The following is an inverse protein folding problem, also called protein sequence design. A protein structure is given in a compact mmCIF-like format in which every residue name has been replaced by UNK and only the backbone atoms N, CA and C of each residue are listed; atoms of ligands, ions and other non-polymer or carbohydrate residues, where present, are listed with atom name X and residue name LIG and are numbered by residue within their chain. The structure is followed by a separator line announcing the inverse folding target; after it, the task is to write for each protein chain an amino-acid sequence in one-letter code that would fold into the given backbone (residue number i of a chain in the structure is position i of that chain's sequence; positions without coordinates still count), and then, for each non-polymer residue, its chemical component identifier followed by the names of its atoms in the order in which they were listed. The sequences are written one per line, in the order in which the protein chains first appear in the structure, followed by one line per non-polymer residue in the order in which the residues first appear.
data_IF_183381333438
#
_entry.id   IF_183381333438
#
_cell.length_a   1.000
_cell.length_b   1.000
_cell.length_c   1.000
_cell.angle_alpha   90.00
_cell.angle_beta   90.00
_cell.angle_gamma   90.00
#
_symmetry.space_group_name_H-M   'P 1'
#
loop_
_entity.id
_entity.type
_entity.pdbx_description
1 polymer ?
#
# COMPACT_ATOMS: atom_id res chain seq x y z
N UNK A 1 31.69 -3.41 6.98
CA UNK A 1 31.46 -3.85 5.21
C UNK A 1 29.93 -2.61 5.02
N UNK A 2 29.88 -2.55 3.57
CA UNK A 2 28.55 -2.10 2.98
C UNK A 2 28.11 -2.54 2.39
N UNK A 3 27.68 -2.89 3.68
CA UNK A 3 26.25 -4.38 2.62
C UNK A 3 24.87 -3.57 2.26
N UNK A 4 24.30 -3.65 1.50
CA UNK A 4 23.42 -2.79 1.18
C UNK A 4 21.83 -3.73 0.85
N UNK A 5 21.12 -4.18 1.59
CA UNK A 5 19.68 -4.86 0.95
C UNK A 5 18.66 -4.25 0.43
N UNK A 6 18.42 -4.66 -0.69
CA UNK A 6 17.33 -4.01 -1.81
C UNK A 6 16.20 -4.83 -1.52
N UNK A 7 15.17 -4.00 -0.92
CA UNK A 7 13.43 -4.38 -1.02
C UNK A 7 12.57 -4.13 -1.81
N UNK A 8 12.24 -4.48 -3.13
CA UNK A 8 11.60 -4.14 -4.12
C UNK A 8 9.96 -4.87 -3.62
N UNK A 9 8.77 -3.82 -4.05
CA UNK A 9 7.61 -4.16 -3.40
C UNK A 9 6.27 -3.93 -4.70
N UNK A 10 5.29 -4.11 -4.29
CA UNK A 10 4.21 -3.58 -4.95
C UNK A 10 3.09 -3.62 -4.10
N UNK A 11 2.41 -2.47 -3.94
CA UNK A 11 1.53 -2.65 -2.56
C UNK A 11 0.35 -2.49 -3.25
N UNK A 12 -0.74 -3.25 -2.10
CA UNK A 12 -2.45 -3.43 -2.65
C UNK A 12 -2.64 -2.29 -3.38
N UNK A 13 -3.45 -2.07 -4.46
CA UNK A 13 -3.89 -0.90 -5.57
C UNK A 13 -4.90 -0.53 -4.71
N UNK A 14 -5.87 -1.33 -4.93
CA UNK A 14 -7.35 -0.78 -4.18
C UNK A 14 -7.17 -0.10 -2.75
N UNK A 15 -8.08 1.30 -2.81
CA UNK A 15 -8.27 1.56 -1.23
C UNK A 15 -8.16 3.42 -1.18
N UNK A 16 -7.48 3.84 -2.11
CA UNK A 16 -7.60 4.93 -1.99
C UNK A 16 -6.41 5.70 -1.49
N UNK A 17 -6.26 6.37 -0.29
CA UNK A 17 -5.04 6.90 0.05
C UNK A 17 -4.74 6.01 1.45
N UNK A 18 -5.08 5.07 1.51
CA UNK A 18 -5.16 3.93 2.69
C UNK A 18 -5.99 4.21 3.93
N UNK A 19 -7.56 5.03 3.89
CA UNK A 19 -8.68 4.83 4.08
C UNK A 19 -9.48 4.07 4.61
N UNK A 20 -9.96 3.58 5.89
CA UNK A 20 -10.91 2.77 5.75
C UNK A 20 -11.09 1.07 5.45
N UNK A 21 -12.05 0.05 5.17
CA UNK A 21 -11.23 -1.33 4.98
C UNK A 21 -10.20 -1.29 3.85
N UNK A 22 -10.84 -0.56 2.70
CA UNK A 22 -9.77 -0.68 1.77
C UNK A 22 -8.50 -0.10 1.85
N UNK A 23 -8.42 0.37 2.33
CA UNK A 23 -6.68 0.78 3.14
C UNK A 23 -6.02 -0.02 3.65
N UNK A 24 -6.82 -0.91 4.50
CA UNK A 24 -6.15 -1.70 6.02
C UNK A 24 -5.09 -2.78 5.15
N UNK A 25 -5.13 -3.36 4.35
CA UNK A 25 -4.03 -4.18 3.32
C UNK A 25 -2.39 -3.75 3.07
N UNK A 26 -2.54 -1.70 2.84
CA UNK A 26 -1.56 -1.07 2.81
C UNK A 26 -1.47 -1.01 3.79
N UNK A 27 -1.69 -0.27 5.09
CA UNK A 27 -1.39 0.05 6.08
C UNK A 27 -0.77 -1.39 6.79
N UNK A 28 -1.46 -2.71 6.19
CA UNK A 28 -0.39 -4.25 7.11
C UNK A 28 0.53 -4.60 6.31
N UNK A 29 0.86 -4.15 4.94
CA UNK A 29 2.20 -4.06 4.22
C UNK A 29 3.26 -3.05 5.06
N UNK A 30 2.37 -1.79 4.60
CA UNK A 30 3.25 -0.79 5.04
C UNK A 30 4.04 -0.81 6.75
N UNK A 31 3.15 -1.46 7.68
CA UNK A 31 3.67 -2.04 9.34
C UNK A 31 4.80 -3.06 8.61
N UNK A 32 4.11 -4.45 7.89
CA UNK A 32 5.83 -5.10 7.82
C UNK A 32 6.54 -4.72 7.24
N UNK A 33 6.79 -4.08 5.95
CA UNK A 33 8.02 -3.32 5.70
C UNK A 33 8.60 -2.87 6.52
N UNK A 34 8.16 -1.82 7.47
CA UNK A 34 8.39 -0.75 8.34
C UNK A 34 9.22 -1.92 9.42
N UNK A 35 8.92 -2.78 10.03
CA UNK A 35 9.51 -3.82 10.73
C UNK A 35 10.77 -4.44 10.35
N UNK A 36 10.62 -4.79 8.50
CA UNK A 36 11.65 -5.53 7.68
C UNK A 36 12.77 -4.25 7.80
N UNK A 37 12.36 -3.54 7.72
CA UNK A 37 13.73 -2.26 7.35
C UNK A 37 14.01 -1.88 9.12
N UNK A 38 13.11 -2.26 9.81
CA UNK A 38 14.09 -1.85 11.25
C UNK A 38 15.11 -3.41 11.71
N UNK A 39 14.72 -4.10 11.18
CA UNK A 39 15.55 -5.81 11.51
C UNK A 39 16.68 -5.83 10.49
N UNK A 40 16.67 -4.96 9.35
CA UNK A 40 18.16 -4.71 8.62
C UNK A 40 18.61 -3.65 9.04
N UNK A 41 18.59 -2.96 9.78
CA UNK A 41 19.14 -1.32 10.13
C UNK A 41 19.80 -1.95 11.38
N UNK A 42 19.17 -2.77 12.26
CA UNK A 42 19.73 -3.59 13.36
C UNK A 42 21.03 -4.16 13.35
N UNK A 43 20.63 -4.97 12.16
CA UNK A 43 22.21 -5.81 11.70
C UNK A 43 23.31 -5.01 11.17
N UNK A 44 23.34 -3.70 11.12
CA UNK A 44 24.42 -2.59 10.30
C UNK A 44 24.05 -2.88 9.26
N UNK A 45 22.78 -3.59 8.39
CA UNK A 45 22.76 -2.92 6.84
C UNK A 45 22.58 -2.06 6.33
N UNK A 46 22.88 -0.99 5.44
CA UNK A 46 22.07 -0.29 4.59
C UNK A 46 21.01 -0.78 4.02
N UNK A 47 19.60 0.10 3.68
CA UNK A 47 18.69 -0.57 3.40
C UNK A 47 18.11 0.61 1.88
N UNK A 48 17.72 -0.11 0.59
CA UNK A 48 17.25 0.59 -0.13
C UNK A 48 15.42 -0.25 -0.28
N UNK A 49 14.61 0.65 -0.03
CA UNK A 49 12.95 0.11 -0.40
C UNK A 49 12.44 0.63 -1.31
N UNK A 50 12.02 0.05 -2.44
CA UNK A 50 11.57 0.50 -3.70
C UNK A 50 10.66 -0.30 -4.18
N UNK A 51 10.16 0.76 -5.22
CA UNK A 51 8.93 -0.08 -5.63
C UNK A 51 7.35 0.56 -5.91
N UNK A 52 6.23 0.55 -6.42
CA UNK A 52 5.09 1.07 -6.47
C UNK A 52 4.04 0.79 -5.11
N UNK A 53 4.53 1.55 -4.02
CA UNK A 53 3.47 1.86 -3.29
C UNK A 53 1.93 2.19 -3.33
N UNK A 54 1.65 2.11 -4.25
CA UNK A 54 -0.25 2.68 -4.44
C UNK A 54 -0.44 3.79 -3.77
N UNK A 55 0.18 4.69 -3.48
CA UNK A 55 -0.10 5.61 -2.46
C UNK A 55 0.86 7.10 -2.37
N UNK A 56 0.24 8.04 -2.51
CA UNK A 56 0.73 9.18 -2.82
C UNK A 56 1.56 9.90 -1.53
N UNK A 57 2.20 10.78 -1.94
CA UNK A 57 3.21 11.42 -0.52
C UNK A 57 2.95 11.86 0.72
N UNK A 58 1.37 12.40 0.79
CA UNK A 58 0.62 12.74 1.67
C UNK A 58 -0.23 11.53 2.78
N UNK A 59 0.41 10.35 2.44
CA UNK A 59 -0.89 9.35 2.69
C UNK A 59 -0.19 8.38 4.00
N UNK A 60 -0.99 8.17 4.65
CA UNK A 60 -0.38 7.40 6.27
C UNK A 60 0.31 6.25 5.84
N UNK A 61 0.62 5.30 4.61
CA UNK A 61 1.02 4.76 4.11
C UNK A 61 2.63 5.53 4.51
N UNK A 62 2.86 6.58 3.40
CA UNK A 62 4.08 6.79 3.74
C UNK A 62 4.68 7.57 4.76
N UNK A 63 3.93 7.74 5.40
CA UNK A 63 4.12 8.13 7.29
C UNK A 63 4.71 7.30 8.13
N UNK A 64 4.16 6.00 7.66
CA UNK A 64 4.42 4.97 8.39
C UNK A 64 5.99 4.63 8.18
N UNK A 65 6.22 4.45 7.12
CA UNK A 65 7.59 4.06 6.40
C UNK A 65 8.42 5.04 6.68
N UNK A 66 8.28 6.51 6.42
CA UNK A 66 9.60 7.90 6.64
C UNK A 66 9.06 7.96 8.25
N UNK A 67 8.20 7.87 9.01
CA UNK A 67 8.61 7.88 10.41
C UNK A 67 8.98 7.00 11.25
N UNK A 68 8.51 5.65 11.32
CA UNK A 68 8.49 4.17 11.82
C UNK A 68 9.70 3.84 11.56
N UNK A 69 10.22 3.32 10.35
CA UNK A 69 11.64 3.39 9.83
C UNK A 69 12.55 4.38 9.59
N UNK A 70 12.29 5.51 9.98
CA UNK A 70 13.24 6.68 9.40
C UNK A 70 13.46 6.70 7.82
N UNK A 71 13.16 6.57 7.16
CA UNK A 71 13.27 6.22 6.02
C UNK A 71 13.06 7.36 5.14
N UNK A 72 14.01 7.82 4.34
CA UNK A 72 14.13 8.80 3.40
C UNK A 72 13.92 8.46 2.22
N UNK A 73 13.07 9.45 1.48
CA UNK A 73 12.43 9.54 0.26
C UNK A 73 13.64 10.23 -0.69
N UNK A 74 13.99 9.69 -1.63
CA UNK A 74 15.53 9.89 -2.14
C UNK A 74 15.14 11.29 -3.41
N UNK A 75 13.61 11.47 -3.83
CA UNK A 75 12.95 12.35 -4.48
C UNK A 75 12.57 13.35 -3.53
N UNK A 76 12.19 13.31 -2.66
CA UNK A 76 11.84 14.62 -1.88
C UNK A 76 13.21 15.56 -1.38
N UNK A 77 14.22 14.25 -1.01
CA UNK A 77 15.96 15.18 -0.83
C UNK A 77 16.51 15.56 -1.90
N UNK A 78 16.04 15.37 -2.97
CA UNK A 78 17.10 15.78 -4.58
C UNK A 78 16.26 17.32 -4.90
N UNK A 79 15.00 17.27 -4.83
CA UNK A 79 13.76 17.78 -5.31
C UNK A 79 13.08 18.84 -4.54
N UNK A 80 13.12 20.12 -5.07
CA UNK A 80 12.08 21.11 -4.23
C UNK A 80 10.75 20.32 -3.86
N UNK A 81 10.25 21.05 -2.94
CA UNK A 81 8.81 21.09 -2.90
C UNK A 81 7.63 21.19 -3.46
N UNK A 82 7.00 20.84 -3.76
CA UNK A 82 5.92 21.16 -4.91
C UNK A 82 5.21 22.18 -4.46
N UNK A 83 4.40 23.12 -5.51
CA UNK A 83 3.30 24.15 -5.21
C UNK A 83 1.74 23.30 -4.80
N UNK A 84 1.20 23.94 -3.91
CA UNK A 84 0.03 23.25 -3.21
C UNK A 84 -0.37 22.86 -5.07
N UNK A 85 -1.42 22.06 -5.49
CA UNK A 85 -2.34 21.58 -6.44
C UNK A 85 -3.37 23.10 -6.30
N UNK A 86 -3.75 23.81 -5.42
CA UNK A 86 -4.74 25.02 -5.66
C UNK A 86 -3.98 25.95 -5.59
N UNK A 87 -2.79 26.27 -6.14
CA UNK A 87 -2.10 27.06 -6.08
C UNK A 87 -2.26 27.59 -7.27
N UNK A 88 -1.54 29.19 -7.79
CA UNK A 88 -1.26 29.49 -8.91
C UNK A 88 -0.57 29.54 -9.74
N UNK A 89 0.44 29.18 -8.87
CA UNK A 89 1.87 28.56 -9.33
C UNK A 89 1.87 26.91 -9.74
N UNK A 90 1.12 25.94 -8.88
CA UNK A 90 0.80 25.00 -9.58
C UNK A 90 -0.04 25.17 -10.85
N UNK A 91 -1.40 25.88 -11.04
CA UNK A 91 -2.08 26.31 -12.49
C UNK A 91 -1.24 26.82 -13.61
N UNK A 92 0.25 27.53 -13.27
CA UNK A 92 0.72 27.65 -14.76
C UNK A 92 2.04 26.63 -15.05
N UNK A 93 1.56 25.50 -14.12
CA UNK A 93 2.67 24.79 -14.91
C UNK A 93 2.34 23.55 -16.22
N UNK A 94 3.08 23.39 -17.30
CA UNK A 94 3.19 22.17 -18.40
C UNK A 94 2.91 21.29 -17.39
N UNK A 95 1.95 20.20 -18.30
CA UNK A 95 2.23 19.08 -17.57
C UNK A 95 3.48 18.04 -17.83
N UNK A 96 4.66 19.12 -18.50
CA UNK A 96 6.37 17.94 -18.02
C UNK A 96 6.59 18.97 -17.03
N UNK A 97 6.12 20.28 -16.33
CA UNK A 97 6.76 20.99 -16.00
C UNK A 97 6.08 20.25 -14.53
N UNK A 98 4.79 19.77 -14.30
CA UNK A 98 3.79 19.16 -13.35
C UNK A 98 4.65 17.81 -12.97
N UNK A 99 4.48 16.66 -14.45
CA UNK A 99 5.78 15.91 -14.04
C UNK A 99 6.94 15.96 -13.00
N UNK A 100 7.94 16.69 -13.50
CA UNK A 100 8.33 17.06 -12.63
C UNK A 100 9.12 17.67 -11.42
N UNK A 101 7.98 18.84 -11.16
CA UNK A 101 8.01 18.96 -9.88
C UNK A 101 7.49 18.35 -8.76
N UNK A 102 6.55 17.51 -8.90
CA UNK A 102 5.53 16.63 -8.14
C UNK A 102 6.34 15.05 -8.51
N UNK A 103 7.23 14.78 -9.24
CA UNK A 103 8.05 13.31 -9.48
C UNK A 103 6.46 12.60 -10.10
N UNK A 104 5.61 13.10 -10.83
CA UNK A 104 4.40 12.45 -11.22
C UNK A 104 5.07 11.06 -11.98
N UNK A 105 4.75 9.44 -11.43
CA UNK A 105 4.78 8.65 -11.95
C UNK A 105 3.82 7.75 -12.83
N UNK A 106 2.63 7.95 -12.20
CA UNK A 106 1.71 7.27 -12.71
C UNK A 106 0.19 8.15 -13.37
N UNK A 107 -0.48 7.70 -14.03
CA UNK A 107 -2.05 8.39 -14.30
C UNK A 107 -1.47 9.51 -15.06
N UNK A 108 -0.48 9.96 -15.62
CA UNK A 108 -0.02 10.95 -16.52
C UNK A 108 -1.05 11.66 -17.61
N UNK A 109 -0.97 13.08 -17.93
CA UNK A 109 -1.47 13.17 -19.11
C UNK A 109 -0.24 13.04 -20.54
N UNK A 110 0.66 12.34 -19.71
CA UNK A 110 1.86 12.44 -21.12
C UNK A 110 2.20 10.72 -21.48
N UNK A 111 1.44 10.04 -20.58
CA UNK A 111 1.29 8.85 -20.54
C UNK A 111 0.63 8.67 -21.53
N UNK A 112 0.79 7.44 -22.66
CA UNK A 112 -0.12 7.22 -23.47
C UNK A 112 -1.09 6.29 -23.23
N UNK A 113 -1.10 5.10 -22.44
CA UNK A 113 -2.16 4.31 -21.64
C UNK A 113 -3.00 5.20 -20.44
N UNK A 114 -2.58 5.88 -19.98
CA UNK A 114 -3.48 6.83 -18.95
C UNK A 114 -4.13 8.12 -19.58
N UNK A 115 -3.64 9.09 -20.10
CA UNK A 115 -4.33 9.96 -20.78
C UNK A 115 -5.52 10.60 -20.99
N UNK A 116 -6.06 9.62 -22.16
CA UNK A 116 -7.56 9.44 -22.18
C UNK A 116 -8.28 9.16 -20.68
N UNK A 117 -8.20 7.96 -20.16
CA UNK A 117 -8.35 7.90 -18.86
C UNK A 117 -8.44 9.03 -17.63
N UNK A 118 -7.14 9.68 -17.81
CA UNK A 118 -7.30 11.32 -16.87
C UNK A 118 -8.00 12.30 -17.45
N UNK A 119 -8.41 12.32 -18.90
CA UNK A 119 -9.11 13.19 -19.86
C UNK A 119 -10.50 13.32 -19.59
N UNK A 120 -10.69 12.08 -19.32
CA UNK A 120 -12.18 11.76 -18.45
C UNK A 120 -12.80 12.07 -17.30
N UNK A 121 -12.09 12.06 -16.42
CA UNK A 121 -12.36 11.97 -15.43
C UNK A 121 -12.69 13.49 -14.63
N UNK A 122 -13.40 13.31 -13.91
CA UNK A 122 -14.08 14.66 -13.46
C UNK A 122 -13.12 16.26 -12.99
N UNK A 123 -13.15 17.57 -13.81
CA UNK A 123 -12.60 18.46 -13.28
C UNK A 123 -11.73 18.45 -12.36
N UNK A 124 -12.66 18.40 -11.04
CA UNK A 124 -12.56 18.66 -9.68
C UNK A 124 -11.86 17.09 -9.00
N UNK A 125 -11.13 16.30 -10.03
CA UNK A 125 -10.99 15.17 -9.35
C UNK A 125 -9.12 15.84 -9.05
N UNK A 126 -8.63 14.92 -7.79
CA UNK A 126 -7.51 15.37 -7.38
C UNK A 126 -6.27 15.02 -8.40
N UNK A 127 -6.88 13.93 -8.78
CA UNK A 127 -5.38 13.18 -9.86
C UNK A 127 -5.45 14.53 -11.25
N UNK A 128 -6.51 14.13 -11.74
CA UNK A 128 -6.49 15.55 -12.74
C UNK A 128 -6.23 16.68 -12.37
N UNK A 129 -6.30 16.90 -11.09
CA UNK A 129 -6.07 18.72 -10.75
C UNK A 129 -4.07 18.55 -10.52
N UNK A 130 -3.87 17.75 -10.25
CA UNK A 130 -2.26 17.46 -9.60
C UNK A 130 -2.05 17.14 -11.03
N UNK A 131 -2.42 16.62 -12.16
CA UNK A 131 -1.30 16.04 -13.04
C UNK A 131 -0.80 14.50 -13.09
N UNK A 132 -1.65 13.94 -12.30
CA UNK A 132 -0.99 12.78 -12.54
C UNK A 132 -0.97 12.16 -10.84
N UNK A 133 -0.27 11.23 -10.35
CA UNK A 133 -0.05 9.99 -9.58
C UNK A 133 1.51 10.07 -9.38
N UNK A 134 2.23 10.24 -8.32
CA UNK A 134 3.42 9.48 -7.57
C UNK A 134 2.82 8.83 -6.91
N UNK A 135 3.25 7.39 -7.05
CA UNK A 135 3.18 5.61 -6.65
C UNK A 135 4.32 5.47 -6.71
N UNK A 136 5.61 5.49 -6.89
CA UNK A 136 7.07 4.72 -7.40
C UNK A 136 7.66 6.05 -6.24
N UNK A 137 8.75 4.68 -5.48
CA UNK A 137 9.81 5.60 -4.88
C UNK A 137 10.71 4.45 -4.44
N UNK A 138 12.04 5.39 -4.04
CA UNK A 138 12.89 5.03 -3.68
C UNK A 138 13.15 5.74 -2.48
N UNK A 139 12.78 4.85 -1.60
CA UNK A 139 13.50 4.98 0.40
C UNK A 139 14.34 4.18 0.40
N UNK A 140 15.63 5.25 1.71
CA UNK A 140 16.87 4.64 1.80
C UNK A 140 16.88 4.76 3.36
N UNK A 141 17.65 4.18 4.17
CA UNK A 141 18.52 4.29 5.13
C UNK A 141 19.56 3.80 5.62
N UNK A 142 20.50 4.28 6.17
CA UNK A 142 21.78 3.69 6.91
C UNK A 142 21.95 3.71 8.06
N UNK A 143 22.34 2.32 9.11
CA UNK A 143 22.59 2.01 10.16
C UNK A 143 22.93 3.38 11.06
N UNK A 144 22.45 3.41 11.90
CA UNK A 144 23.30 4.56 13.06
C UNK A 144 24.26 4.22 13.25
N UNK A 145 25.25 2.85 13.28
CA UNK A 145 26.46 3.20 13.84
C UNK A 145 26.99 2.68 12.32
N UNK A 146 26.80 3.17 10.72
CA UNK A 146 27.70 2.79 10.00
C UNK A 146 28.40 3.89 9.93
N UNK A 147 30.00 3.39 9.68
CA UNK A 147 31.23 4.76 9.64
C UNK A 147 30.65 5.35 7.83
N UNK A 148 30.08 4.88 7.47
CA UNK A 148 29.69 5.73 5.40
C UNK A 148 28.35 5.48 5.78
N UNK A 149 27.59 6.89 5.26
CA UNK A 149 25.82 6.25 4.92
C UNK A 149 25.51 6.84 3.53
N UNK A 150 24.72 6.09 3.24
CA UNK A 150 24.25 5.97 2.05
C UNK A 150 24.03 7.32 2.20
N UNK A 151 24.15 8.11 0.52
CA UNK A 151 23.19 9.89 0.39
C UNK A 151 23.14 9.85 -1.23
N UNK A 152 22.05 10.39 -1.30
CA UNK A 152 21.23 10.02 -2.56
C UNK A 152 21.61 11.75 -3.22
N UNK A 153 22.45 11.35 -4.58
CA UNK A 153 22.91 12.83 -5.24
C UNK A 153 22.24 13.09 -6.15
N UNK A 154 21.46 12.56 -6.96
CA UNK A 154 20.36 12.86 -7.80
C UNK A 154 18.89 12.06 -8.07
N UNK A 155 18.05 12.55 -8.55
CA UNK A 155 16.63 11.35 -8.88
C UNK A 155 16.20 11.78 -10.40
N UNK A 156 15.98 10.99 -11.38
CA UNK A 156 15.15 11.25 -12.61
C UNK A 156 14.31 10.38 -12.74
N UNK A 157 12.92 10.88 -13.20
CA UNK A 157 11.57 10.47 -14.03
C UNK A 157 12.65 10.22 -15.19
N UNK A 158 12.46 8.96 -15.84
CA UNK A 158 12.74 8.07 -16.80
C UNK A 158 11.54 7.48 -17.49
N UNK A 159 11.89 6.85 -18.81
CA UNK A 159 11.10 6.20 -20.03
C UNK A 159 9.51 7.03 -19.89
N UNK A 160 9.92 8.53 -20.07
CA UNK A 160 8.58 9.41 -20.62
C UNK A 160 8.52 9.34 -21.88
N UNK A 161 9.80 9.03 -22.64
CA UNK A 161 9.76 9.19 -24.22
C UNK A 161 8.49 7.84 -24.34
N UNK A 162 8.07 7.68 -25.98
CA UNK A 162 7.28 7.03 -26.32
C UNK A 162 8.72 5.47 -26.92
N UNK A 163 7.54 4.59 -27.31
CA UNK A 163 9.00 3.79 -27.54
C UNK A 163 8.99 3.71 -29.15
N UNK A 164 10.30 3.59 -29.10
CA UNK A 164 10.96 4.23 -30.70
C UNK A 164 10.22 2.94 -32.27
N UNK A 165 9.66 4.09 -32.75
CA UNK A 165 8.42 3.12 -34.18
C UNK A 165 7.22 2.59 -33.54
N UNK A 166 6.79 2.37 -32.18
CA UNK A 166 5.49 2.40 -31.24
C UNK A 166 4.66 3.50 -31.24
N UNK A 167 5.27 4.65 -31.47
CA UNK A 167 4.60 5.68 -30.30
C UNK A 167 4.06 5.74 -29.56
N UNK A 168 4.13 4.95 -28.48
CA UNK A 168 3.36 4.58 -27.20
C UNK A 168 4.54 4.38 -25.74
N UNK A 169 4.10 4.82 -25.05
CA UNK A 169 4.71 4.73 -23.80
C UNK A 169 5.48 3.42 -23.23
N UNK A 170 6.75 3.24 -22.75
CA UNK A 170 7.50 1.70 -22.16
C UNK A 170 5.83 0.93 -21.59
N UNK A 171 5.39 1.51 -20.28
CA UNK A 171 4.36 1.23 -19.40
C UNK A 171 3.27 2.56 -19.48
N UNK A 172 2.38 2.09 -18.40
CA UNK A 172 1.32 3.09 -18.13
C UNK A 172 2.23 4.28 -16.76
N UNK A 173 3.31 3.16 -16.25
CA UNK A 173 3.91 4.12 -15.42
C UNK A 173 5.31 4.22 -15.62
N UNK A 174 5.94 5.64 -15.62
CA UNK A 174 7.29 5.82 -15.83
C UNK A 174 8.38 5.66 -14.56
N UNK A 175 9.15 5.15 -15.28
CA UNK A 175 10.11 4.97 -14.47
C UNK A 175 10.92 5.95 -13.05
N UNK A 176 10.90 5.38 -11.96
CA UNK A 176 12.07 6.26 -11.04
C UNK A 176 13.61 6.15 -10.84
N UNK A 177 14.71 6.67 -11.30
CA UNK A 177 15.82 6.20 -11.36
C UNK A 177 16.20 7.41 -9.84
N UNK A 178 17.51 6.82 -9.42
CA UNK A 178 18.25 7.60 -8.28
C UNK A 178 19.39 7.72 -8.24
N UNK A 179 20.59 7.86 -8.26
CA UNK A 179 21.91 7.72 -7.77
C UNK A 179 22.26 8.09 -6.26
N UNK A 180 23.67 6.69 -6.12
CA UNK A 180 23.69 7.18 -4.60
C UNK A 180 24.84 6.88 -4.44
N UNK A 181 25.85 8.10 -3.29
CA UNK A 181 26.91 7.78 -2.89
C UNK A 181 27.16 6.83 -1.42
N UNK A 182 28.25 6.59 -1.13
CA UNK A 182 28.52 6.36 0.45
C UNK A 182 29.54 7.77 0.89
N UNK A 183 29.07 8.26 1.91
CA UNK A 183 29.69 9.40 2.25
C UNK A 183 30.42 8.85 3.68
N UNK A 184 31.36 9.23 3.85
CA UNK A 184 32.40 8.31 5.15
C UNK A 184 31.30 9.64 6.45
N UNK A 185 31.10 9.20 7.46
CA UNK A 185 31.06 9.54 8.78
C UNK A 185 32.21 10.32 9.43
N UNK A 186 33.11 11.60 9.46
CA UNK A 186 33.62 12.30 9.74
C UNK A 186 33.60 11.98 11.39
N UNK A 187 34.61 11.53 12.18
CA UNK A 187 34.43 11.62 13.75
C UNK A 187 34.82 12.99 13.99
N UNK A 188 33.38 13.81 14.30
CA UNK A 188 33.49 15.24 15.03
C UNK A 188 33.30 15.14 16.46
N UNK A 189 34.42 15.04 16.99
CA UNK A 189 34.84 15.92 18.73
C UNK A 189 33.83 17.31 19.13
N UNK A 190 33.13 16.34 19.77
CA UNK A 190 32.27 17.51 20.61
C UNK A 190 31.41 18.74 19.82
N UNK A 191 30.54 18.51 20.15
CA UNK A 191 29.32 19.50 20.61
C UNK A 191 27.92 19.20 20.12
N UNK A 192 27.40 18.90 21.27
CA UNK A 192 26.16 18.78 21.35
C UNK A 192 25.13 19.84 21.11
N UNK A 193 25.35 20.24 19.97
CA UNK A 193 23.94 20.93 19.17
C UNK A 193 22.98 19.66 19.04
N UNK A 194 21.77 20.05 20.26
CA UNK A 194 20.42 19.06 19.89
C UNK A 194 19.82 20.00 18.12
N UNK A 195 21.11 19.32 16.81
CA UNK A 195 19.92 19.45 16.09
C UNK A 195 19.47 18.16 15.85
N UNK A 196 18.27 18.38 15.70
CA UNK A 196 17.29 17.09 15.74
C UNK A 196 17.36 15.91 15.04
N UNK A 197 18.24 15.10 15.04
CA UNK A 197 19.20 14.14 13.83
C UNK A 197 19.15 13.05 14.83
N UNK A 198 18.64 12.64 16.08
CA UNK A 198 19.12 11.70 17.27
C UNK A 198 17.87 10.71 17.66
N UNK A 199 16.56 11.64 17.85
CA UNK A 199 15.19 10.56 17.93
C UNK A 199 14.98 9.67 16.72
N UNK A 200 15.60 8.51 17.05
CA UNK A 200 14.50 7.37 15.78
C UNK A 200 13.09 7.64 15.64
N UNK A 201 12.62 7.95 14.45
CA UNK A 201 11.55 8.20 14.07
C UNK A 201 10.57 7.32 14.50
N UNK A 202 9.63 7.85 15.67
CA UNK A 202 8.55 6.89 16.12
C UNK A 202 7.24 6.99 15.25
N UNK A 203 5.76 6.24 14.73
CA UNK A 203 5.09 6.83 14.47
C UNK A 203 3.80 7.21 15.10
N UNK A 204 3.36 8.54 15.07
CA UNK A 204 2.90 9.16 16.16
C UNK A 204 1.77 8.34 16.70
N UNK A 205 1.09 8.82 17.83
CA UNK A 205 0.10 8.06 18.48
C UNK A 205 -0.91 7.88 17.60
N UNK A 206 -1.63 9.43 16.82
CA UNK A 206 -2.14 9.22 16.25
C UNK A 206 -2.50 8.39 14.86
N UNK A 207 -1.14 9.05 14.27
CA UNK A 207 -1.14 7.75 12.78
C UNK A 207 -1.17 6.46 13.42
N UNK A 208 -0.82 5.95 14.22
CA UNK A 208 -0.79 4.44 14.79
C UNK A 208 -2.40 4.10 15.24
N UNK A 209 -3.49 4.52 16.26
CA UNK A 209 -4.57 5.12 16.35
C UNK A 209 -5.54 5.02 14.71
N UNK A 210 -5.04 5.56 13.93
CA UNK A 210 -5.59 5.24 12.69
C UNK A 210 -5.11 4.05 11.70
N UNK A 211 -4.07 3.66 12.49
CA UNK A 211 -3.69 2.62 11.61
C UNK A 211 -4.79 1.59 12.32
N UNK A 212 -4.63 1.12 13.17
CA UNK A 212 -5.89 0.45 14.35
C UNK A 212 -6.93 0.59 13.58
N UNK A 213 -7.27 1.60 13.72
CA UNK A 213 -9.18 1.97 13.02
C UNK A 213 -9.42 1.85 11.52
N UNK A 214 -8.03 1.39 11.19
CA UNK A 214 -8.43 0.74 9.34
C UNK A 214 -8.32 -0.32 9.74
N UNK A 215 -7.60 -1.20 9.97
CA UNK A 215 -6.89 -2.99 10.87
C UNK A 215 -8.50 -3.25 11.13
N UNK A 216 -9.29 -2.44 12.19
CA UNK A 216 -9.95 -3.00 12.93
C UNK A 216 -11.87 -2.92 12.05
N UNK A 217 -11.52 -1.88 10.88
CA UNK A 217 -12.51 -1.70 10.69
C UNK A 217 -12.92 -2.83 9.03
N UNK A 218 -11.56 -3.45 9.41
CA UNK A 218 -11.56 -4.48 7.73
C UNK A 218 -11.69 -5.83 8.63
N UNK A 219 -10.95 -6.02 9.92
CA UNK A 219 -11.65 -7.23 10.56
C UNK A 219 -12.76 -7.26 11.10
N UNK A 220 -13.92 -6.64 11.29
CA UNK A 220 -15.29 -6.51 11.17
C UNK A 220 -15.92 -6.69 10.23
N UNK A 221 -15.99 -6.50 9.06
CA UNK A 221 -15.96 -6.68 7.56
C UNK A 221 -15.68 -7.64 7.19
N UNK A 222 -14.73 -8.51 7.41
CA UNK A 222 -14.37 -9.67 7.11
C UNK A 222 -14.78 -10.39 8.15
N UNK A 223 -15.05 -10.30 9.36
CA UNK A 223 -15.83 -11.38 10.19
C UNK A 223 -17.48 -11.49 10.03
N UNK A 224 -18.10 -10.07 9.05
CA UNK A 224 -19.44 -10.15 8.30
C UNK A 224 -19.22 -10.93 6.91
N UNK A 225 -18.49 -10.80 6.68
CA UNK A 225 -18.47 -11.59 5.33
C UNK A 225 -18.16 -13.05 5.72
N UNK A 226 -17.14 -12.98 6.49
CA UNK A 226 -17.40 -14.67 6.98
C UNK A 226 -19.01 -15.68 6.95
N UNK A 227 -19.55 -14.93 8.18
CA UNK A 227 -20.97 -15.12 8.75
C UNK A 227 -21.54 -15.47 7.58
N UNK A 228 -21.79 -13.76 6.47
CA UNK A 228 -22.88 -14.19 5.08
C UNK A 228 -22.09 -15.35 4.50
N UNK A 229 -20.95 -16.01 4.24
CA UNK A 229 -20.87 -16.80 3.33
C UNK A 229 -21.34 -17.99 4.45
N UNK A 230 -20.84 -18.32 5.24
CA UNK A 230 -21.81 -19.60 6.05
C UNK A 230 -23.10 -19.65 6.47
N UNK A 231 -23.95 -18.44 6.07
CA UNK A 231 -25.42 -18.58 6.40
C UNK A 231 -25.40 -18.90 4.91
N UNK A 232 -25.04 -18.07 3.71
CA UNK A 232 -25.61 -19.01 2.39
C UNK A 232 -25.12 -20.23 2.08
N UNK A 233 -24.05 -20.97 2.60
CA UNK A 233 -23.86 -22.70 2.82
C UNK A 233 -24.83 -23.44 3.30
N UNK A 234 -25.27 -22.61 4.47
CA UNK A 234 -26.22 -23.70 5.35
C UNK A 234 -27.56 -23.41 4.80
N UNK A 235 -27.98 -22.07 3.76
CA UNK A 235 -29.30 -21.77 3.08
C UNK A 235 -29.09 -23.39 1.91
N UNK A 236 -27.83 -23.05 0.77
CA UNK A 236 -27.49 -23.67 0.06
C UNK A 236 -27.84 -25.44 0.53
N UNK A 237 -27.42 -25.89 1.67
CA UNK A 237 -27.65 -27.44 2.36
C UNK A 237 -29.28 -27.74 2.36
N UNK A 238 -29.75 -26.72 2.77
CA UNK A 238 -31.31 -26.67 2.61
C UNK A 238 -31.84 -26.69 1.17
N UNK A 239 -31.43 -25.92 0.40
CA UNK A 239 -31.69 -26.27 -0.64
C UNK A 239 -32.00 -27.27 -1.62
N UNK A 240 -30.85 -27.96 -1.63
CA UNK A 240 -30.47 -28.92 -1.98
C UNK A 240 -31.77 -30.31 -2.08
N UNK A 241 -31.49 -30.85 -0.89
CA UNK A 241 -32.67 -31.87 -0.61
C UNK A 241 -34.04 -31.12 -0.86
N UNK A 242 -34.51 -30.19 -1.27
CA UNK A 242 -35.68 -29.54 -1.29
C UNK A 242 -35.99 -29.37 -2.94
N UNK A 243 -34.93 -29.33 -3.60
CA UNK A 243 -34.72 -29.46 -5.21
C UNK A 243 -34.65 -30.71 -5.29
N UNK A 244 -34.56 -32.10 -4.41
CA UNK A 244 -34.27 -33.08 -5.04
C UNK A 244 -35.71 -33.80 -4.72
N UNK A 245 -36.36 -33.47 -3.91
CA UNK A 245 -37.61 -33.79 -3.44
C UNK A 245 -38.50 -33.04 -4.13
N UNK A 246 -38.54 -31.68 -4.49
CA UNK A 246 -39.52 -31.02 -5.70
C UNK A 246 -39.36 -31.75 -7.24
N UNK A 247 -37.93 -32.29 -7.62
CA UNK A 247 -37.89 -33.14 -8.45
C UNK A 247 -38.87 -34.35 -8.55
N UNK A 248 -38.77 -34.83 -7.61
CA UNK A 248 -39.68 -36.15 -8.21
C UNK A 248 -41.00 -36.09 -7.44
N UNK A 249 -41.86 -34.80 -7.65
CA UNK A 249 -42.98 -34.63 -7.72
C UNK A 249 -43.37 -33.46 -8.67
N UNK A 250 -42.44 -33.16 -9.62
CA UNK A 250 -42.52 -32.84 -10.77
C UNK A 250 -43.44 -32.95 -12.02
N UNK A 251 -44.58 -32.93 -12.44
CA UNK A 251 -45.86 -33.23 -13.12
C UNK A 251 -45.20 -33.38 -14.36
N UNK A 252 -44.14 -32.95 -14.85
CA UNK A 252 -43.31 -33.38 -16.50
C UNK A 252 -42.25 -34.19 -16.16
N UNK A 253 -42.14 -35.21 -15.45
CA UNK A 253 -40.67 -36.16 -15.16
C UNK A 253 -39.82 -36.22 -16.49
N UNK A 254 -40.23 -36.10 -17.72
CA UNK A 254 -39.38 -36.94 -18.86
C UNK A 254 -38.97 -34.91 -19.54
N UNK A 255 -39.28 -34.08 -19.54
CA UNK A 255 -38.91 -33.17 -19.97
C UNK A 255 -38.22 -31.91 -19.22
N UNK A 256 -38.44 -31.93 -17.58
CA UNK A 256 -38.11 -30.70 -16.99
C UNK A 256 -36.98 -31.27 -16.13
N UNK A 257 -37.01 -32.90 -15.38
CA UNK A 257 -36.14 -33.56 -14.59
C UNK A 257 -34.63 -32.72 -14.67
N UNK A 258 -33.94 -32.92 -16.00
CA UNK A 258 -32.73 -33.05 -15.82
C UNK A 258 -32.49 -31.09 -15.64
N UNK A 259 -32.85 -30.63 -15.47
CA UNK A 259 -33.35 -28.87 -15.13
C UNK A 259 -33.10 -29.04 -13.40
N UNK A 260 -33.51 -29.97 -12.73
CA UNK A 260 -33.25 -30.08 -11.23
C UNK A 260 -32.15 -30.49 -10.93
N UNK A 261 -31.59 -31.57 -11.59
CA UNK A 261 -30.59 -32.46 -11.08
C UNK A 261 -28.90 -30.86 -11.38
N UNK A 262 -29.17 -30.08 -12.52
CA UNK A 262 -28.40 -29.03 -13.12
C UNK A 262 -28.69 -27.72 -12.05
N UNK A 263 -29.65 -27.52 -11.60
CA UNK A 263 -29.80 -26.50 -10.23
C UNK A 263 -29.33 -26.88 -8.80
N UNK A 264 -29.22 -28.68 -8.55
CA UNK A 264 -29.08 -28.92 -7.67
C UNK A 264 -27.65 -29.15 -7.65
N UNK A 265 -27.39 -29.53 -8.52
CA UNK A 265 -25.59 -29.19 -8.79
C UNK A 265 -25.03 -27.79 -8.88
N UNK A 266 -25.63 -26.98 -9.30
CA UNK A 266 -25.61 -25.45 -9.04
C UNK A 266 -25.52 -24.94 -7.74
N UNK A 267 -26.38 -25.30 -7.43
CA UNK A 267 -26.44 -24.62 -5.64
C UNK A 267 -25.53 -25.85 -4.74
N UNK A 268 -25.10 -26.65 -4.86
CA UNK A 268 -24.49 -27.77 -4.00
C UNK A 268 -22.95 -26.68 -4.53
N UNK A 269 -22.61 -26.87 -5.72
CA UNK A 269 -20.97 -26.56 -6.32
C UNK A 269 -20.94 -24.96 -5.43
N UNK A 270 -22.11 -23.79 -5.77
CA UNK A 270 -22.46 -22.85 -4.69
C UNK A 270 -22.05 -22.67 -3.57
N UNK A 271 -22.71 -23.65 -2.68
CA UNK A 271 -22.34 -23.83 -1.31
C UNK A 271 -21.44 -23.97 -1.37
N UNK A 272 -20.52 -25.39 -1.29
CA UNK A 272 -19.01 -25.76 -1.24
C UNK A 272 -18.19 -24.67 -2.01
N UNK A 273 -18.53 -23.72 -2.64
CA UNK A 273 -17.91 -22.84 -2.66
C UNK A 273 -17.81 -21.39 -1.54
N UNK A 274 -19.02 -21.52 -1.00
CA UNK A 274 -19.17 -20.33 0.27
C UNK A 274 -18.96 -21.10 1.49
N UNK A 275 -18.39 -22.41 1.38
CA UNK A 275 -17.78 -23.36 2.52
C UNK A 275 -16.61 -23.00 2.12
N UNK A 276 -15.45 -22.85 1.29
CA UNK A 276 -14.31 -22.72 1.21
C UNK A 276 -13.88 -21.29 1.67
N UNK A 277 -14.70 -20.74 0.47
CA UNK A 277 -13.93 -18.90 1.13
C UNK A 277 -14.33 -18.46 2.88
N UNK A 278 -15.87 -18.86 3.03
CA UNK A 278 -15.94 -18.53 4.48
C UNK A 278 -15.33 -19.05 5.28
N UNK A 279 -14.90 -20.71 4.99
CA UNK A 279 -13.61 -20.77 6.56
C UNK A 279 -12.21 -20.69 5.92
N UNK A 280 -11.94 -20.71 4.79
CA UNK A 280 -10.44 -21.29 4.94
C UNK A 280 -10.22 -19.32 4.13
N UNK A 281 -10.53 -18.93 3.48
CA UNK A 281 -10.65 -17.65 3.05
C UNK A 281 -10.89 -16.26 4.62
N UNK A 282 -11.75 -16.73 5.05
CA UNK A 282 -12.19 -15.86 6.22
C UNK A 282 -11.60 -15.63 7.29
N UNK A 283 -10.66 -17.23 7.38
CA UNK A 283 -9.88 -17.57 8.78
C UNK A 283 -8.41 -17.15 8.19
N UNK A 284 -7.84 -16.77 7.21
CA UNK A 284 -7.06 -16.15 6.59
C UNK A 284 -6.86 -15.19 6.87
N UNK A 285 -7.57 -14.69 6.58
CA UNK A 285 -7.88 -12.53 6.22
C UNK A 285 -7.73 -12.63 7.62
N UNK A 286 -8.89 -12.83 8.42
CA UNK A 286 -8.63 -12.43 9.47
C UNK A 286 -7.50 -12.84 10.82
N UNK A 287 -6.85 -13.74 10.68
CA UNK A 287 -5.64 -14.13 10.86
C UNK A 287 -5.27 -13.31 10.81
N UNK A 288 -4.64 -12.83 9.02
CA UNK A 288 -3.26 -11.68 9.22
C UNK A 288 -3.88 -10.62 9.52
N UNK A 289 -5.22 -10.12 9.76
CA UNK A 289 -5.22 -8.60 10.50
C UNK A 289 -5.11 -8.85 11.81
N UNK A 290 -5.83 -10.03 12.06
CA UNK A 290 -5.35 -10.14 13.74
C UNK A 290 -4.13 -10.00 14.08
N UNK A 291 -2.73 -10.89 13.72
CA UNK A 291 -1.20 -10.55 13.76
C UNK A 291 -1.28 -9.36 13.82
N UNK A 292 -1.26 -8.29 12.66
CA UNK A 292 -0.60 -6.89 12.44
C UNK A 292 -1.30 -6.47 13.59
N UNK A 293 -2.43 -6.22 13.88
CA UNK A 293 -3.50 -5.61 14.61
C UNK A 293 -2.76 -5.59 15.78
N UNK A 294 -2.46 -7.03 16.66
CA UNK A 294 -1.49 -7.44 17.78
C UNK A 294 -0.49 -6.20 17.88
N UNK A 295 0.26 -7.07 16.77
CA UNK A 295 1.51 -6.19 16.83
C UNK A 295 1.54 -4.54 17.38
N UNK A 296 0.69 -3.74 16.64
CA UNK A 296 0.54 -2.32 16.63
C UNK A 296 0.03 -2.23 18.32
N UNK A 297 -0.56 -2.94 18.46
CA UNK A 297 -1.56 -2.61 19.96
C UNK A 297 -0.30 -2.98 20.99
N UNK A 298 0.41 -4.38 20.74
CA UNK A 298 1.77 -4.05 21.21
C UNK A 298 2.97 -3.38 21.68
N UNK A 299 3.37 -2.46 20.37
CA UNK A 299 4.16 -0.94 20.22
C UNK A 299 3.33 -0.18 20.74
N UNK A 300 1.77 -0.13 20.48
CA UNK A 300 1.25 1.02 21.44
C UNK A 300 1.56 0.99 22.89
N UNK A 301 1.13 -0.03 24.12
CA UNK A 301 1.52 -0.59 24.97
C UNK A 301 2.54 -0.40 25.28
N UNK A 302 3.72 -0.45 24.65
CA UNK A 302 5.19 -0.82 24.96
C UNK A 302 5.21 0.88 25.31
N UNK A 303 5.08 1.87 24.38
CA UNK A 303 5.00 3.56 24.39
C UNK A 303 4.21 4.18 25.31
N UNK A 304 3.19 3.79 26.14
CA UNK A 304 2.62 4.11 27.27
C UNK A 304 3.72 3.60 28.57
N UNK A 305 4.03 2.60 29.02
CA UNK A 305 4.45 2.26 29.83
C UNK A 305 6.16 3.07 29.82
N UNK A 306 6.91 3.41 28.31
CA UNK A 306 8.29 4.08 28.80
C UNK A 306 7.65 5.52 28.70
N UNK A 307 6.50 5.93 28.52
CA UNK A 307 6.20 7.22 28.65
C UNK A 307 5.85 7.32 30.33
N UNK A 308 5.21 6.38 30.83
CA UNK A 308 4.76 6.53 32.52
C UNK A 308 6.03 6.24 33.18
N UNK A 309 6.97 5.59 32.70
CA UNK A 309 8.17 5.59 33.29
C UNK A 309 9.08 6.91 33.51
N UNK A 310 8.90 7.80 32.16
CA UNK A 310 9.97 9.19 32.41
C UNK A 310 8.79 9.95 32.94
N UNK A 311 7.73 9.66 33.50
CA UNK A 311 7.20 11.12 34.64
C UNK A 311 7.78 10.66 35.70
#
# INVERSE_FOLDING_TARGET
MRLVDVLNTHMFAPGGEGDGIDGAHRVAQAWQLNEMVKEKLERGRHVLLMGDFNSQPYSIIMRILESGASLSDAWALTNQAPPSITSIAHRNLTPVQTMLVHGITCDSPLNTYSAAKLAKRHPRDETRIRGGKRLDYILFRSPPTASSKLQVESTKIVLTEPVPGLGVSYSDHFGLAATFSFQPQTPTTEHVSHSNQGSGGSISSEDLSTMLKNLMMAYRYALEYQKRQFQLFVLALFLVPVLAIAASYQPLRGALSWLFVVLGTAVGASGATMLYTGFVGGNWERGALRNVIADIEAEMERRDEDGQVRR
#
